data_IF_765440393663
#
_entry.id   IF_765440393663
#
_cell.length_a   1.000
_cell.length_b   1.000
_cell.length_c   1.000
_cell.angle_alpha   90.00
_cell.angle_beta   90.00
_cell.angle_gamma   90.00
#
_symmetry.space_group_name_H-M   'P 1'
#
loop_
_entity.id
_entity.type
_entity.pdbx_description
1 polymer ?
#
# COMPACT_ATOMS: atom_id res chain seq x y z
N UNK A 1 37.67 -26.56 -11.72
CA UNK A 1 36.94 -24.78 -11.71
C UNK A 1 35.72 -24.45 -12.25
N UNK A 2 35.04 -25.32 -13.11
CA UNK A 2 34.10 -24.51 -13.57
C UNK A 2 32.37 -24.81 -12.50
N UNK A 3 32.53 -25.75 -11.75
CA UNK A 3 31.86 -26.30 -10.70
C UNK A 3 31.57 -25.19 -9.43
N UNK A 4 32.54 -24.89 -8.94
CA UNK A 4 32.77 -23.65 -7.66
C UNK A 4 31.89 -22.19 -8.36
N UNK A 5 31.65 -21.94 -9.30
CA UNK A 5 31.41 -20.82 -10.26
C UNK A 5 29.80 -20.92 -10.32
N UNK A 6 29.36 -22.49 -10.67
CA UNK A 6 28.08 -22.24 -10.81
C UNK A 6 27.11 -22.50 -9.55
N UNK A 7 27.97 -22.85 -8.50
CA UNK A 7 27.25 -22.82 -6.95
C UNK A 7 27.40 -21.21 -6.39
N UNK A 8 28.19 -20.07 -7.02
CA UNK A 8 27.87 -19.00 -6.51
C UNK A 8 27.11 -18.50 -7.31
N UNK A 9 26.66 -18.31 -8.49
CA UNK A 9 25.31 -18.06 -8.96
C UNK A 9 24.25 -18.71 -8.38
N UNK A 10 24.03 -19.78 -8.21
CA UNK A 10 23.03 -20.41 -8.02
C UNK A 10 22.37 -19.69 -6.35
N UNK A 11 23.54 -19.56 -4.98
CA UNK A 11 23.35 -18.76 -4.19
C UNK A 11 23.61 -17.47 -4.46
N UNK A 12 23.78 -16.67 -5.48
CA UNK A 12 23.68 -15.16 -5.48
C UNK A 12 22.15 -15.02 -6.27
N UNK A 13 21.61 -15.86 -7.36
CA UNK A 13 20.20 -15.85 -7.32
C UNK A 13 19.07 -16.06 -6.29
N UNK A 14 19.68 -17.06 -5.12
CA UNK A 14 18.56 -17.57 -4.26
C UNK A 14 18.94 -16.11 -3.35
N UNK A 15 20.11 -15.71 -2.73
CA UNK A 15 20.24 -14.74 -2.24
C UNK A 15 19.46 -13.18 -2.76
N UNK A 16 19.14 -13.01 -3.95
CA UNK A 16 18.27 -11.87 -4.54
C UNK A 16 16.94 -12.16 -4.53
N UNK A 17 16.66 -13.90 -4.33
CA UNK A 17 15.20 -13.45 -4.54
C UNK A 17 14.70 -13.48 -2.76
N UNK A 18 15.36 -13.95 -2.00
CA UNK A 18 15.27 -13.54 -0.71
C UNK A 18 15.47 -12.17 -0.50
N UNK A 19 15.85 -11.25 -0.75
CA UNK A 19 16.25 -10.03 -0.42
C UNK A 19 15.10 -9.35 -1.25
N UNK A 20 14.96 -9.66 -2.47
CA UNK A 20 13.64 -8.61 -3.17
C UNK A 20 12.23 -9.47 -2.58
N UNK A 21 11.82 -10.65 -1.94
CA UNK A 21 10.73 -10.85 -1.73
C UNK A 21 9.74 -10.38 -0.94
N UNK A 22 10.34 -9.59 0.37
CA UNK A 22 10.05 -8.10 0.96
C UNK A 22 9.49 -6.60 0.62
N UNK A 23 10.13 -6.97 -0.33
CA UNK A 23 10.05 -5.10 -1.58
C UNK A 23 8.47 -6.23 -2.17
N UNK A 24 7.85 -6.88 -2.67
CA UNK A 24 7.04 -6.80 -2.93
C UNK A 24 5.80 -7.72 -2.48
N UNK A 25 6.28 -8.55 -1.54
CA UNK A 25 5.30 -8.60 -0.45
C UNK A 25 4.43 -8.44 0.42
N UNK A 26 5.24 -6.96 1.17
CA UNK A 26 4.67 -5.99 1.66
C UNK A 26 3.30 -4.65 1.27
N UNK A 27 3.86 -4.50 -0.21
CA UNK A 27 2.98 -3.91 -0.83
C UNK A 27 1.53 -4.50 -1.37
N UNK A 28 2.34 -5.69 -1.83
CA UNK A 28 0.61 -6.80 -1.89
C UNK A 28 -0.59 -6.94 -0.41
N UNK A 29 0.17 -7.07 0.57
CA UNK A 29 -0.27 -7.32 1.84
C UNK A 29 -1.05 -5.73 2.21
N UNK A 30 -0.06 -4.71 1.41
CA UNK A 30 -1.17 -3.42 1.46
C UNK A 30 -2.53 -3.21 1.10
N UNK A 31 -2.07 -4.06 -0.18
CA UNK A 31 -3.59 -4.09 -1.69
C UNK A 31 -4.30 -4.96 -0.73
N UNK A 32 -3.97 -6.05 -0.41
CA UNK A 32 -4.96 -7.01 0.15
C UNK A 32 -5.71 -5.93 1.61
N UNK A 33 -5.27 -5.72 1.81
CA UNK A 33 -5.94 -4.91 3.64
C UNK A 33 -6.99 -3.88 2.75
N UNK A 34 -6.07 -3.45 1.94
CA UNK A 34 -7.43 -2.20 1.31
C UNK A 34 -8.46 -2.42 0.59
N UNK A 35 -8.31 -3.65 -0.37
CA UNK A 35 -9.17 -4.32 -0.79
C UNK A 35 -10.16 -4.81 0.04
N UNK A 36 -9.79 -5.54 0.90
CA UNK A 36 -10.62 -6.48 1.97
C UNK A 36 -11.38 -4.93 2.88
N UNK A 37 -10.75 -3.39 3.16
CA UNK A 37 -11.31 -3.05 3.54
C UNK A 37 -12.34 -2.18 2.57
N UNK A 38 -12.21 -2.31 1.67
CA UNK A 38 -13.05 -1.68 0.65
C UNK A 38 -14.48 -2.10 0.42
N UNK A 39 -13.89 -3.33 0.52
CA UNK A 39 -15.43 -4.35 0.02
C UNK A 39 -16.44 -4.25 1.57
N UNK A 40 -15.72 -4.38 2.65
CA UNK A 40 -16.85 -3.82 3.96
C UNK A 40 -17.15 -2.61 4.36
N UNK A 41 -16.51 -1.16 3.59
CA UNK A 41 -17.33 -0.29 3.64
C UNK A 41 -18.35 0.20 2.31
N UNK A 42 -18.10 -0.52 1.41
CA UNK A 42 -19.17 -0.92 0.53
C UNK A 42 -20.31 -1.06 0.95
N UNK A 43 -19.96 -2.85 1.02
CA UNK A 43 -21.40 -3.42 1.72
C UNK A 43 -22.04 -2.55 3.09
N UNK A 44 -21.42 -1.59 3.79
CA UNK A 44 -22.01 -1.35 4.89
C UNK A 44 -22.75 0.04 4.37
N UNK A 45 -21.99 0.88 3.16
CA UNK A 45 -22.96 1.90 2.49
C UNK A 45 -23.86 1.18 2.22
N UNK A 46 -23.54 -0.01 1.25
CA UNK A 46 -25.13 -0.38 0.25
C UNK A 46 -26.17 -0.92 1.06
N UNK A 47 -25.92 -1.56 2.39
CA UNK A 47 -26.85 -1.97 3.24
C UNK A 47 -27.83 -0.66 4.14
N UNK A 48 -26.86 0.75 4.20
CA UNK A 48 -27.59 1.90 5.02
C UNK A 48 -28.83 1.96 3.77
N UNK A 49 -28.39 2.28 2.10
CA UNK A 49 -29.06 2.61 1.23
C UNK A 49 -30.43 1.54 0.89
N UNK A 50 -29.95 0.67 0.95
CA UNK A 50 -31.07 -0.71 1.14
C UNK A 50 -32.10 -0.11 2.50
N UNK A 51 -31.87 -0.02 3.26
CA UNK A 51 -32.34 0.33 4.94
C UNK A 51 -33.16 1.50 4.34
N UNK A 52 -32.65 2.54 3.62
CA UNK A 52 -33.40 3.44 3.17
C UNK A 52 -34.23 3.48 2.54
N UNK A 53 -34.18 2.52 1.47
CA UNK A 53 -35.07 2.47 0.21
C UNK A 53 -36.15 1.58 0.89
N UNK A 54 -35.73 0.96 1.75
CA UNK A 54 -37.22 0.06 2.42
C UNK A 54 -37.97 0.57 3.18
N UNK A 55 -37.54 1.86 4.28
CA UNK A 55 -38.49 2.84 4.47
C UNK A 55 -39.21 4.13 3.58
N UNK A 56 -38.57 4.36 2.44
CA UNK A 56 -39.43 4.66 1.35
C UNK A 56 -40.46 3.99 0.82
N UNK A 57 -40.04 2.68 0.54
CA UNK A 57 -41.34 1.66 -0.11
C UNK A 57 -42.47 1.72 1.27
N UNK A 58 -42.40 1.14 2.38
CA UNK A 58 -42.91 0.87 3.07
C UNK A 58 -43.54 2.52 3.82
N UNK A 59 -43.21 3.72 3.78
CA UNK A 59 -44.30 4.49 3.34
C UNK A 59 -45.02 4.67 2.27
N UNK A 60 -44.63 4.60 1.33
CA UNK A 60 -45.41 4.62 -0.45
C UNK A 60 -46.88 3.43 -0.26
N UNK A 61 -46.82 2.49 0.56
CA UNK A 61 -47.32 1.72 0.42
C UNK A 61 -48.83 1.94 1.48
N UNK A 62 -49.01 2.87 1.98
CA UNK A 62 -49.84 3.88 2.83
C UNK A 62 -50.12 4.70 2.22
N UNK A 63 -51.28 5.76 2.50
CA UNK A 63 -51.62 6.99 2.70
C UNK A 63 -50.56 8.60 2.80
N UNK A 64 -49.26 8.44 1.82
CA UNK A 64 -48.45 9.46 2.34
C UNK A 64 -48.35 10.39 2.26
N UNK A 65 -47.92 11.53 3.38
CA UNK A 65 -48.04 12.95 3.15
C UNK A 65 -46.92 13.30 1.86
N UNK A 66 -47.72 14.43 1.02
CA UNK A 66 -46.26 14.14 -0.01
C UNK A 66 -44.93 14.55 0.34
N UNK A 67 -44.82 15.43 2.07
CA UNK A 67 -43.36 16.24 2.36
C UNK A 67 -42.68 14.98 2.61
N UNK A 68 -43.52 14.11 3.56
CA UNK A 68 -42.78 12.97 4.37
C UNK A 68 -41.43 12.12 3.22
N UNK A 69 -42.46 11.87 1.83
CA UNK A 69 -41.82 11.20 0.60
C UNK A 69 -40.46 12.07 -0.27
N UNK A 70 -40.49 13.48 -0.03
CA UNK A 70 -39.70 14.24 -0.50
C UNK A 70 -38.60 14.07 0.64
N UNK A 71 -39.06 14.28 2.15
CA UNK A 71 -37.84 14.27 3.16
C UNK A 71 -37.06 12.50 3.10
N UNK A 72 -37.89 11.65 2.85
CA UNK A 72 -37.29 10.26 2.59
C UNK A 72 -36.70 10.17 0.82
N UNK A 73 -37.01 10.42 0.37
CA UNK A 73 -36.14 11.21 -1.29
C UNK A 73 -34.59 11.95 -0.96
N UNK A 74 -34.80 12.73 -0.03
CA UNK A 74 -33.71 13.08 0.00
C UNK A 74 -33.02 12.34 1.23
N UNK A 75 -33.25 11.73 1.83
CA UNK A 75 -32.57 10.97 2.49
C UNK A 75 -31.65 9.76 2.23
N UNK A 76 -32.49 9.06 0.98
CA UNK A 76 -31.66 8.05 -0.14
C UNK A 76 -30.68 8.82 -0.69
N UNK A 77 -30.51 10.07 -1.10
CA UNK A 77 -30.09 10.81 -2.30
C UNK A 77 -28.62 10.85 -1.34
N UNK A 78 -28.75 11.32 -0.11
CA UNK A 78 -28.16 11.80 0.77
C UNK A 78 -26.81 10.51 1.13
N UNK A 79 -27.57 9.12 1.02
CA UNK A 79 -27.37 7.89 1.60
C UNK A 79 -26.45 7.28 0.24
N UNK A 80 -27.01 7.81 -1.25
CA UNK A 80 -26.33 7.14 -2.49
C UNK A 80 -24.96 8.22 -3.26
N UNK A 81 -24.82 9.42 -2.25
CA UNK A 81 -24.34 10.35 -2.52
C UNK A 81 -22.73 9.95 -1.61
N UNK A 82 -22.80 9.52 -0.63
CA UNK A 82 -22.12 9.16 1.08
C UNK A 82 -21.56 7.60 0.06
N UNK A 83 -22.02 6.80 -0.58
CA UNK A 83 -21.67 5.78 -1.08
C UNK A 83 -20.91 5.45 -1.82
N UNK A 84 -21.56 6.56 -3.04
CA UNK A 84 -20.20 6.87 -4.59
C UNK A 84 -19.12 7.71 -3.75
N UNK A 85 -19.01 8.55 -2.91
CA UNK A 85 -18.33 8.86 -2.42
C UNK A 85 -17.00 8.03 -1.63
N UNK A 86 -17.48 6.93 -1.04
CA UNK A 86 -16.61 6.26 -0.65
C UNK A 86 -16.40 5.54 -1.07
N UNK A 87 -16.90 4.75 -2.16
CA UNK A 87 -16.66 3.75 -3.24
C UNK A 87 -15.68 4.11 -4.12
N UNK A 88 -15.73 5.31 -4.49
CA UNK A 88 -14.65 6.13 -5.69
C UNK A 88 -13.03 6.30 -4.17
N UNK A 89 -12.92 6.71 -3.27
CA UNK A 89 -12.23 7.08 -2.18
C UNK A 89 -11.29 5.45 -2.29
N UNK A 90 -12.11 4.38 -1.83
CA UNK A 90 -11.66 3.17 -1.77
C UNK A 90 -11.09 2.52 -2.88
N UNK A 91 -11.64 2.43 -4.45
CA UNK A 91 -11.11 2.07 -5.33
C UNK A 91 -9.25 3.17 -6.06
N UNK A 92 -10.01 4.07 -5.71
CA UNK A 92 -8.36 5.17 -6.02
C UNK A 92 -7.49 4.95 -4.86
N UNK A 93 -7.43 4.46 -3.14
CA UNK A 93 -6.68 4.05 -3.03
C UNK A 93 -6.13 2.49 -3.21
N UNK A 94 -6.87 1.75 -3.81
CA UNK A 94 -6.51 -0.03 -3.86
C UNK A 94 -5.81 0.36 -5.35
N UNK A 95 -6.17 1.35 -6.37
CA UNK A 95 -5.27 1.17 -7.85
C UNK A 95 -3.89 2.02 -7.47
N UNK A 96 -3.86 2.86 -6.68
CA UNK A 96 -2.46 2.97 -6.10
C UNK A 96 -1.59 2.14 -5.38
N UNK A 97 -1.98 1.49 -4.73
CA UNK A 97 -1.34 0.42 -3.92
C UNK A 97 -1.62 -1.09 -5.15
N UNK A 98 -1.96 -0.86 -6.35
CA UNK A 98 -2.06 -2.11 -7.14
C UNK A 98 -0.73 -1.23 -8.30
N UNK A 99 -1.20 -0.10 -8.78
CA UNK A 99 0.23 0.65 -9.36
C UNK A 99 1.16 0.36 -8.49
N UNK A 100 1.49 0.48 -7.53
CA UNK A 100 3.04 0.39 -6.67
C UNK A 100 3.47 -0.81 -6.59
N UNK A 101 2.61 -1.82 -6.91
CA UNK A 101 2.92 -3.53 -7.11
C UNK A 101 3.36 -3.38 -8.42
N UNK A 102 3.07 -3.08 -9.78
CA UNK A 102 3.19 -3.04 -10.99
C UNK A 102 4.25 -2.63 -11.11
N UNK A 103 5.00 -1.20 -10.59
CA UNK A 103 6.01 -0.47 -10.80
C UNK A 103 7.43 -1.47 -9.92
N UNK A 104 7.04 -2.20 -9.13
CA UNK A 104 7.88 -3.03 -8.08
C UNK A 104 8.00 -4.44 -9.38
N UNK A 105 7.19 -4.62 -9.69
CA UNK A 105 7.29 -6.31 -10.64
C UNK A 105 7.65 -5.33 -11.93
N UNK A 106 7.83 -4.68 -12.61
CA UNK A 106 8.56 -3.80 -13.60
C UNK A 106 9.46 -4.03 -13.24
N UNK A 107 10.40 -3.41 -12.48
CA UNK A 107 11.54 -2.72 -11.91
C UNK A 107 12.67 -4.11 -11.93
N UNK A 108 11.87 -5.39 -10.97
CA UNK A 108 12.53 -6.44 -11.15
C UNK A 108 12.62 -7.53 -12.27
N UNK A 109 11.92 -6.91 -13.39
CA UNK A 109 11.38 -7.55 -14.75
C UNK A 109 13.34 -7.18 -15.48
N UNK A 110 13.19 -5.57 -15.27
CA UNK A 110 14.60 -4.96 -15.94
C UNK A 110 15.83 -5.38 -15.30
N UNK A 111 15.73 -6.32 -14.23
CA UNK A 111 16.99 -7.03 -14.06
C UNK A 111 17.45 -8.18 -14.90
N UNK A 112 16.29 -9.14 -15.49
CA UNK A 112 16.15 -10.05 -16.40
C UNK A 112 16.51 -9.55 -18.10
N UNK A 113 17.18 -8.39 -18.42
CA UNK A 113 17.35 -7.94 -19.64
C UNK A 113 18.53 -8.25 -19.81
N UNK A 114 18.87 -8.47 -20.98
CA UNK A 114 20.67 -8.67 -21.40
C UNK A 114 21.05 -7.69 -21.82
N UNK A 115 20.36 -6.59 -21.34
CA UNK A 115 21.58 -5.16 -21.33
C UNK A 115 22.38 -5.23 -20.29
N UNK A 116 23.66 -4.44 -20.50
CA UNK A 116 24.70 -4.41 -19.39
C UNK A 116 24.71 -3.36 -19.00
N UNK A 117 23.65 -1.97 -19.40
CA UNK A 117 23.76 -0.80 -18.65
C UNK A 117 22.56 -0.45 -18.31
N UNK A 118 21.56 -1.41 -18.26
CA UNK A 118 20.27 -1.69 -17.31
C UNK A 118 20.61 -2.16 -16.18
N UNK A 119 21.20 -3.64 -16.60
CA UNK A 119 22.14 -4.46 -15.35
C UNK A 119 22.61 -3.46 -14.27
N UNK A 120 23.42 -2.59 -15.00
CA UNK A 120 24.39 -1.93 -13.69
C UNK A 120 23.72 -0.45 -13.12
N UNK A 121 22.72 -0.05 -13.65
CA UNK A 121 21.72 0.59 -13.52
C UNK A 121 20.32 0.35 -12.52
N UNK A 122 20.44 -0.85 -12.69
CA UNK A 122 19.54 -1.69 -11.49
C UNK A 122 19.99 -2.23 -10.50
N UNK A 123 21.58 -2.75 -10.61
CA UNK A 123 22.53 -2.60 -9.05
C UNK A 123 22.25 -1.52 -8.11
N UNK A 124 22.54 -0.40 -8.52
CA UNK A 124 22.49 0.90 -8.13
C UNK A 124 21.49 1.47 -7.07
N UNK A 125 20.30 0.86 -8.45
CA UNK A 125 18.90 1.05 -7.42
C UNK A 125 18.60 0.50 -6.49
N UNK A 126 19.65 -0.69 -6.51
CA UNK A 126 18.89 -1.83 -5.16
C UNK A 126 20.20 -1.38 -4.12
N UNK A 127 21.18 -1.03 -5.09
CA UNK A 127 22.18 -0.23 -3.58
C UNK A 127 21.84 0.73 -2.58
N UNK A 128 21.17 1.75 -3.71
CA UNK A 128 20.43 2.77 -3.41
C UNK A 128 19.24 2.30 -2.30
N UNK A 129 18.43 1.68 -2.61
CA UNK A 129 16.90 1.14 -1.67
C UNK A 129 17.51 0.28 -0.44
N UNK A 130 18.38 -0.55 -0.72
CA UNK A 130 19.10 -1.11 0.90
C UNK A 130 19.56 0.16 1.67
N UNK A 131 20.67 1.03 1.02
CA UNK A 131 20.40 2.02 2.35
C UNK A 131 19.45 2.94 2.37
N UNK A 132 18.68 3.13 2.07
CA UNK A 132 17.23 3.83 2.38
C UNK A 132 16.85 3.25 3.26
N UNK A 133 16.64 1.72 3.03
CA UNK A 133 15.66 0.60 4.40
C UNK A 133 16.55 0.66 5.31
N UNK A 134 18.48 0.85 5.62
CA UNK A 134 19.02 0.96 6.70
C UNK A 134 19.02 2.28 7.18
N UNK A 135 18.30 3.31 6.79
CA UNK A 135 18.57 4.21 7.38
C UNK A 135 17.32 4.68 8.18
N UNK A 136 16.31 4.24 7.45
CA UNK A 136 14.33 3.75 7.78
C UNK A 136 14.74 3.22 9.11
N UNK A 137 15.69 2.04 9.41
CA UNK A 137 15.38 1.01 10.28
C UNK A 137 16.66 2.19 11.80
N UNK A 138 17.44 2.76 11.56
CA UNK A 138 18.13 3.09 12.20
C UNK A 138 17.52 4.20 12.40
N UNK A 139 16.53 5.05 12.18
CA UNK A 139 15.41 6.09 12.49
C UNK A 139 16.36 7.74 11.85
N UNK A 140 16.56 7.33 10.71
CA UNK A 140 17.39 8.13 9.91
C UNK A 140 16.18 9.23 8.61
N UNK A 141 15.01 9.09 9.25
CA UNK A 141 13.94 8.89 8.18
C UNK A 141 14.18 10.47 6.97
N UNK A 142 14.73 11.60 7.76
CA UNK A 142 14.75 12.60 6.76
C UNK A 142 16.13 12.54 5.74
N UNK A 143 17.15 12.00 6.30
CA UNK A 143 17.96 11.29 4.99
C UNK A 143 17.10 10.30 4.41
N UNK A 144 16.46 9.34 4.73
CA UNK A 144 16.09 7.83 3.32
C UNK A 144 15.31 8.85 3.08
N UNK A 145 14.21 9.52 3.20
CA UNK A 145 13.41 9.91 2.06
C UNK A 145 14.23 10.94 1.15
N UNK A 146 15.24 11.93 1.50
CA UNK A 146 16.19 12.69 0.47
C UNK A 146 16.91 11.80 0.03
N UNK A 147 17.12 10.48 -0.06
CA UNK A 147 17.65 9.86 -0.82
C UNK A 147 16.95 9.11 -2.06
N UNK A 148 15.72 8.82 -1.22
CA UNK A 148 14.83 7.89 -2.15
C UNK A 148 14.55 9.00 -3.25
N UNK A 149 14.42 10.13 -2.94
CA UNK A 149 13.86 11.34 -4.11
C UNK A 149 14.78 11.38 -5.20
N UNK A 150 16.33 11.71 -4.52
CA UNK A 150 17.78 12.03 -5.29
C UNK A 150 17.73 10.81 -6.76
N UNK A 151 17.25 9.74 -6.16
CA UNK A 151 17.56 8.63 -6.57
C UNK A 151 16.46 8.49 -7.60
N UNK A 152 15.39 8.39 -7.39
CA UNK A 152 13.77 7.93 -7.97
C UNK A 152 13.22 6.92 -7.58
N UNK A 153 14.05 6.43 -6.44
CA UNK A 153 13.08 4.85 -6.15
C UNK A 153 12.36 5.19 -4.44
N UNK A 154 11.39 6.61 -4.65
CA UNK A 154 10.29 6.27 -3.39
C UNK A 154 9.42 5.16 -4.10
N UNK A 155 8.95 4.76 -4.96
CA UNK A 155 8.24 3.27 -5.14
C UNK A 155 8.42 1.56 -4.87
N UNK A 156 9.73 2.26 -5.15
CA UNK A 156 10.64 0.79 -4.66
C UNK A 156 11.00 0.76 -2.83
N UNK A 157 10.46 1.50 -2.24
CA UNK A 157 11.13 1.88 -0.66
C UNK A 157 9.55 1.66 -0.08
N UNK A 158 9.85 1.41 1.15
CA UNK A 158 8.61 1.09 2.41
C UNK A 158 8.08 2.46 3.11
N UNK A 159 8.54 3.16 2.82
CA UNK A 159 9.15 4.55 3.68
C UNK A 159 7.38 4.89 4.53
N UNK A 160 6.30 4.92 3.56
CA UNK A 160 5.05 4.96 4.69
C UNK A 160 5.04 4.00 5.93
N UNK A 161 5.37 3.07 5.60
CA UNK A 161 5.23 1.69 6.76
C UNK A 161 6.01 2.32 7.87
N UNK A 162 7.26 2.44 7.65
CA UNK A 162 8.35 2.39 8.49
C UNK A 162 8.17 4.02 9.26
N UNK A 163 7.39 5.43 8.90
CA UNK A 163 6.43 6.41 9.09
C UNK A 163 5.49 6.02 10.45
N UNK A 164 4.79 5.36 9.65
CA UNK A 164 3.45 4.90 10.45
C UNK A 164 3.84 4.01 11.67
N UNK A 165 4.77 2.51 11.62
CA UNK A 165 5.37 2.39 12.61
C UNK A 165 6.24 3.31 13.81
N UNK A 166 6.82 4.16 13.30
CA UNK A 166 7.87 5.55 14.22
C UNK A 166 6.14 6.27 15.05
N UNK A 167 5.07 6.65 14.09
CA UNK A 167 3.85 7.57 14.78
C UNK A 167 3.67 6.61 15.93
N UNK A 168 3.14 5.60 15.79
CA UNK A 168 2.73 4.03 17.10
C UNK A 168 3.71 4.39 18.47
N UNK A 169 5.33 4.21 17.41
CA UNK A 169 6.39 4.09 18.42
C UNK A 169 5.99 5.30 19.47
N UNK A 170 5.93 6.39 18.80
CA UNK A 170 6.14 7.62 19.71
C UNK A 170 4.77 7.62 20.93
N UNK A 171 3.81 7.04 20.84
CA UNK A 171 2.50 6.65 21.31
C UNK A 171 2.93 5.68 22.88
N UNK A 172 4.14 5.12 22.53
CA UNK A 172 4.70 3.90 23.53
C UNK A 172 5.67 4.92 24.65
N UNK A 173 6.31 5.77 24.42
CA UNK A 173 6.82 6.87 25.29
C UNK A 173 7.86 6.15 25.65
N UNK A 174 9.27 6.18 24.31
CA UNK A 174 10.31 6.22 26.17
C UNK A 174 11.21 7.52 24.94
N UNK A 175 11.77 8.63 25.61
CA UNK A 175 12.46 9.41 25.38
C UNK A 175 14.20 8.79 25.69
N UNK A 176 14.72 8.71 24.22
CA UNK A 176 15.83 7.76 24.30
C UNK A 176 15.84 7.07 22.46
N UNK A 177 17.02 7.92 22.18
CA UNK A 177 17.43 7.71 20.08
C UNK A 177 16.77 5.93 20.11
N UNK A 178 15.95 6.13 19.46
CA UNK A 178 15.40 4.12 18.95
C UNK A 178 16.52 4.16 17.99
N UNK A 179 17.90 3.79 18.93
CA UNK A 179 18.21 2.70 17.65
C UNK A 179 17.70 1.20 17.48
N UNK A 180 16.28 1.26 16.66
CA UNK A 180 15.98 -0.15 16.28
C UNK A 180 16.73 -1.08 16.82
N UNK A 181 17.25 -1.92 17.68
CA UNK A 181 18.84 -2.80 17.01
C UNK A 181 18.05 -3.51 15.79
N UNK A 182 19.17 -3.69 14.84
CA UNK A 182 19.52 -3.91 13.72
C UNK A 182 19.44 -5.56 13.33
N UNK A 183 18.81 -6.21 14.12
CA UNK A 183 18.45 -7.49 14.87
C UNK A 183 16.91 -7.96 14.66
N UNK A 184 16.44 -8.07 13.07
CA UNK A 184 15.39 -9.67 13.83
C UNK A 184 16.23 -10.05 12.03
N UNK A 185 15.98 -11.71 12.21
CA UNK A 185 16.83 -12.62 12.13
C UNK A 185 16.36 -12.73 10.17
#
# INVERSE_FOLDING_TARGET
>A
MKMAVQESAAQLSMALKVQEYPTLKVPYETLNKRFRAAQKNIDRETSHVTMAVAELEKTLSGFPVVDSVVSLLDGVVEKLRALKRKAAESIQAEDESAKLCKRRIEHLKEHSSDQPTAATTWKRKRMDRMMVEHLLRCGYYNTAVKLAQQSGIEDLVNIEMFLTAKEVGGVFGASGNCHLPCLVP
#
